data_IF_390812681484
#
_entry.id   IF_390812681484
#
_cell.length_a   1.000
_cell.length_b   1.000
_cell.length_c   1.000
_cell.angle_alpha   90.00
_cell.angle_beta   90.00
_cell.angle_gamma   90.00
#
_symmetry.space_group_name_H-M   'P 1'
#
loop_
_entity.id
_entity.type
_entity.pdbx_description
1 polymer ?
#
# COMPACT_ATOMS: atom_id res chain seq x y z
N UNK A 1 1.61 11.29 30.91
CA UNK A 1 1.36 10.15 30.83
C UNK A 1 0.01 10.17 29.39
N UNK A 2 0.79 10.11 28.36
CA UNK A 2 -0.57 10.23 27.32
C UNK A 2 -0.95 9.18 26.90
N UNK A 3 -2.15 9.55 26.89
CA UNK A 3 -2.86 8.30 26.29
C UNK A 3 -2.33 7.39 25.70
N UNK A 4 -2.29 5.87 25.54
CA UNK A 4 -1.89 4.86 25.37
C UNK A 4 -3.39 4.54 24.53
N UNK A 5 -3.61 4.99 23.48
CA UNK A 5 -5.38 4.95 22.91
C UNK A 5 -5.67 3.07 22.39
N UNK A 6 -6.17 2.85 22.98
CA UNK A 6 -7.41 1.72 22.31
C UNK A 6 -6.85 0.73 21.06
N UNK A 7 -5.31 0.16 20.85
CA UNK A 7 -4.95 -0.36 20.10
C UNK A 7 -4.92 -1.65 21.07
N UNK A 8 -5.73 -2.74 20.55
CA UNK A 8 -6.10 -3.91 20.67
C UNK A 8 -5.29 -5.04 19.56
N UNK A 9 -4.17 -5.62 20.41
CA UNK A 9 -3.72 -6.56 19.31
C UNK A 9 -4.77 -7.96 18.95
N UNK A 10 -4.68 -7.58 17.55
CA UNK A 10 -5.99 -9.35 17.29
C UNK A 10 -4.88 -10.13 16.55
N UNK A 11 -4.93 -11.56 16.94
CA UNK A 11 -4.63 -12.50 16.08
C UNK A 11 -4.97 -12.95 14.66
N UNK A 12 -3.70 -12.82 13.74
CA UNK A 12 -4.10 -13.34 12.76
C UNK A 12 -3.81 -14.83 12.00
N UNK A 13 -4.40 -15.52 11.11
CA UNK A 13 -3.97 -16.88 10.45
C UNK A 13 -3.31 -17.47 10.67
N UNK A 14 -1.89 -16.56 10.54
CA UNK A 14 -0.50 -17.18 10.27
C UNK A 14 0.35 -17.00 11.20
N UNK A 15 -0.41 -16.11 12.82
CA UNK A 15 0.22 -16.18 13.91
C UNK A 15 1.08 -14.79 14.15
N UNK A 16 0.70 -13.70 12.90
CA UNK A 16 1.47 -12.69 13.44
C UNK A 16 -0.37 -11.72 13.83
N UNK A 17 0.03 -10.53 14.51
CA UNK A 17 -0.98 -9.56 14.54
C UNK A 17 -1.46 -8.47 14.22
N UNK A 18 -2.63 -7.82 13.89
CA UNK A 18 -3.24 -6.81 13.56
C UNK A 18 -3.76 -6.09 14.71
N UNK A 19 -3.87 -4.27 14.61
CA UNK A 19 -5.06 -3.79 15.14
C UNK A 19 -6.03 -3.30 14.23
N UNK A 20 -7.34 -3.03 14.94
CA UNK A 20 -8.29 -2.38 14.33
C UNK A 20 -8.67 -0.93 14.71
N UNK A 21 -8.70 -0.04 14.00
CA UNK A 21 -8.96 1.06 13.35
C UNK A 21 -10.57 1.35 14.09
N UNK A 22 -11.18 2.03 14.82
CA UNK A 22 -12.55 2.44 14.89
C UNK A 22 -13.00 3.57 14.10
N UNK A 23 -12.16 4.27 13.97
CA UNK A 23 -12.06 5.47 12.76
C UNK A 23 -12.37 5.18 11.76
N UNK A 24 -10.95 4.42 10.99
CA UNK A 24 -12.14 3.01 9.70
C UNK A 24 -12.31 2.09 9.85
N UNK A 25 -12.85 1.83 10.82
CA UNK A 25 -13.28 0.39 10.81
C UNK A 25 -13.15 -0.64 10.13
N UNK A 26 -12.12 -0.57 10.26
CA UNK A 26 -11.23 -1.88 9.30
C UNK A 26 -10.07 -2.19 10.06
N UNK A 27 -9.36 -3.24 9.82
CA UNK A 27 -8.26 -3.75 10.70
C UNK A 27 -6.62 -3.40 9.72
N UNK A 28 -5.50 -3.10 10.72
CA UNK A 28 -4.61 -2.33 9.85
C UNK A 28 -3.97 -3.21 8.87
N UNK A 29 -4.06 -4.77 9.14
CA UNK A 29 -3.65 -5.92 8.06
C UNK A 29 -5.08 -6.84 8.31
N UNK A 30 -4.25 -7.70 7.12
CA UNK A 30 -5.58 -8.93 7.14
C UNK A 30 -5.58 -9.88 8.37
N UNK A 31 -7.28 -10.29 8.89
CA UNK A 31 -6.72 -11.21 9.64
C UNK A 31 -6.20 -12.57 9.44
N UNK A 32 -6.28 -12.87 7.97
CA UNK A 32 -5.88 -13.85 7.26
C UNK A 32 -4.59 -14.52 7.77
N UNK A 33 -3.52 -13.42 7.83
CA UNK A 33 -1.93 -13.40 8.32
C UNK A 33 -1.62 -12.09 7.36
N UNK A 34 -0.88 -10.99 8.56
CA UNK A 34 -0.58 -9.77 8.40
C UNK A 34 0.86 -9.75 8.01
N UNK A 35 1.59 -11.37 8.34
CA UNK A 35 3.17 -11.13 7.70
C UNK A 35 3.06 -11.78 6.09
N UNK A 36 2.44 -12.91 5.67
CA UNK A 36 2.06 -13.30 4.86
C UNK A 36 1.35 -12.22 4.07
N UNK A 37 0.59 -11.41 4.58
CA UNK A 37 0.22 -10.30 3.31
C UNK A 37 1.30 -9.29 3.19
N UNK A 38 2.10 -8.70 4.17
CA UNK A 38 3.61 -7.74 3.44
C UNK A 38 4.21 -8.71 2.90
N UNK A 39 4.04 -9.94 2.82
CA UNK A 39 5.44 -10.71 1.96
C UNK A 39 4.80 -10.54 0.45
N UNK A 40 3.50 -11.00 0.17
CA UNK A 40 3.13 -11.84 -0.70
C UNK A 40 2.12 -10.53 -1.75
N UNK A 41 1.86 -9.46 -0.96
CA UNK A 41 1.27 -8.16 -1.22
C UNK A 41 1.65 -6.75 -1.92
N UNK A 42 3.16 -6.89 -1.22
CA UNK A 42 3.98 -6.04 -1.48
C UNK A 42 5.53 -6.71 -1.34
N UNK A 43 6.15 -7.07 -1.01
CA UNK A 43 7.82 -7.41 -1.25
C UNK A 43 7.57 -8.48 -2.16
N UNK A 44 7.00 -9.53 -2.96
CA UNK A 44 7.12 -10.14 -3.89
C UNK A 44 6.95 -9.49 -5.43
N UNK A 45 5.50 -8.79 -5.61
CA UNK A 45 5.19 -7.97 -6.88
C UNK A 45 6.45 -6.65 -6.73
N UNK A 46 7.01 -6.04 -5.78
CA UNK A 46 7.78 -5.04 -6.09
C UNK A 46 9.56 -5.63 -6.70
N UNK A 47 9.15 -6.96 -6.48
CA UNK A 47 10.33 -7.77 -7.51
C UNK A 47 11.81 -7.20 -6.27
N UNK A 48 11.60 -6.76 -4.96
CA UNK A 48 12.83 -6.54 -3.83
C UNK A 48 13.47 -7.93 -4.37
N UNK A 49 13.27 -9.26 -4.35
CA UNK A 49 14.38 -10.04 -4.39
C UNK A 49 14.99 -10.36 -5.27
N UNK A 50 14.65 -10.03 -6.45
CA UNK A 50 16.22 -9.64 -7.27
C UNK A 50 16.36 -7.62 -7.27
N UNK A 51 16.04 -7.08 -7.27
CA UNK A 51 16.60 -5.73 -6.84
C UNK A 51 17.54 -5.77 -5.96
N UNK A 52 17.65 -6.77 -4.91
CA UNK A 52 18.54 -6.69 -3.66
C UNK A 52 19.77 -7.35 -3.63
N UNK A 53 20.05 -7.21 -5.49
CA UNK A 53 21.54 -7.45 -5.75
C UNK A 53 22.41 -6.32 -5.96
N UNK A 54 21.67 -5.40 -5.94
CA UNK A 54 22.13 -3.91 -6.05
C UNK A 54 22.62 -3.10 -4.64
N UNK A 55 23.39 -2.65 -5.29
CA UNK A 55 25.02 -2.11 -3.47
C UNK A 55 23.26 -1.41 -2.81
N UNK A 56 22.04 -0.69 -3.40
CA UNK A 56 22.18 0.42 -2.72
C UNK A 56 20.03 0.29 -3.25
N UNK A 57 19.24 -0.02 -2.27
CA UNK A 57 17.86 -0.25 -2.21
C UNK A 57 17.21 1.41 -1.83
N UNK A 58 16.50 2.10 -2.64
CA UNK A 58 15.40 3.06 -1.84
C UNK A 58 13.66 2.67 -1.98
N UNK A 59 13.61 2.73 -0.56
CA UNK A 59 12.05 2.07 -0.45
C UNK A 59 11.04 2.93 0.24
N UNK A 60 10.19 3.57 -0.18
CA UNK A 60 9.00 4.84 0.49
C UNK A 60 7.70 3.32 0.98
N UNK A 61 7.61 3.79 1.93
CA UNK A 61 6.22 3.09 3.16
C UNK A 61 5.57 4.07 3.03
N UNK A 62 4.18 3.80 2.61
CA UNK A 62 2.65 5.13 2.83
C UNK A 62 1.96 4.52 3.27
N UNK A 63 1.39 4.77 4.92
CA UNK A 63 0.88 4.40 5.64
C UNK A 63 1.58 3.13 6.23
N UNK A 64 2.25 3.65 7.31
CA UNK A 64 3.13 2.20 7.83
C UNK A 64 2.68 1.70 8.28
N UNK A 65 1.75 2.35 9.58
CA UNK A 65 0.98 1.75 10.44
C UNK A 65 1.86 0.56 11.74
N UNK A 66 2.00 -0.82 11.47
CA UNK A 66 2.71 -1.41 12.16
C UNK A 66 3.63 -1.85 11.61
N UNK A 67 4.62 -1.46 10.57
CA UNK A 67 5.54 -1.46 9.79
C UNK A 67 5.57 -2.69 9.34
N UNK A 68 5.11 -3.62 8.66
CA UNK A 68 5.28 -4.98 8.87
C UNK A 68 5.56 -5.11 7.17
N UNK A 69 4.81 -4.13 5.90
CA UNK A 69 5.46 -3.98 4.76
C UNK A 69 7.19 -4.13 5.22
N UNK A 70 7.63 -2.74 5.79
CA UNK A 70 9.18 -2.49 6.07
C UNK A 70 9.75 -3.79 6.68
N UNK A 71 9.26 -4.15 7.47
CA UNK A 71 9.93 -6.07 8.15
C UNK A 71 10.18 -7.07 7.35
N UNK A 72 9.27 -7.26 6.17
CA UNK A 72 9.23 -7.90 5.41
C UNK A 72 10.16 -7.75 4.16
N UNK A 73 9.77 -6.49 3.94
CA UNK A 73 11.10 -5.85 2.98
C UNK A 73 12.77 -6.46 3.03
N UNK A 74 12.99 -5.49 4.91
CA UNK A 74 14.79 -5.32 5.38
C UNK A 74 15.31 -6.92 5.43
N UNK A 75 14.22 -7.73 5.63
CA UNK A 75 14.32 -9.22 6.04
C UNK A 75 14.85 -9.87 4.73
N UNK A 76 13.81 -9.73 3.78
CA UNK A 76 13.98 -10.17 2.28
C UNK A 76 15.56 -9.71 1.83
N UNK A 77 15.52 -8.57 1.75
CA UNK A 77 16.99 -7.75 1.00
C UNK A 77 17.92 -8.03 1.65
N UNK A 78 18.11 -8.26 3.40
CA UNK A 78 19.18 -8.68 3.60
C UNK A 78 19.68 -10.24 3.79
N UNK A 79 18.57 -10.86 3.43
CA UNK A 79 18.84 -12.29 3.30
C UNK A 79 19.21 -12.61 1.87
N UNK A 80 19.00 -11.98 0.92
CA UNK A 80 19.65 -12.13 0.02
C UNK A 80 20.94 -11.35 -0.73
N UNK A 81 20.81 -10.33 -0.15
CA UNK A 81 22.50 -9.45 0.21
C UNK A 81 22.49 -8.54 1.92
N UNK A 82 23.47 -9.29 2.66
CA UNK A 82 23.64 -8.62 3.52
C UNK A 82 23.93 -7.13 3.88
N UNK A 83 24.97 -6.98 2.76
CA UNK A 83 25.84 -5.66 2.76
C UNK A 83 24.59 -4.58 2.11
N UNK A 84 23.67 -4.84 1.38
CA UNK A 84 22.57 -4.13 1.01
C UNK A 84 22.06 -2.78 1.48
N UNK A 85 22.72 -1.41 1.43
CA UNK A 85 22.24 -0.29 2.01
C UNK A 85 20.92 0.25 1.61
N UNK A 86 20.05 0.33 2.60
CA UNK A 86 18.73 0.64 2.54
C UNK A 86 18.71 2.26 2.83
N UNK A 87 17.85 2.91 2.06
CA UNK A 87 17.45 3.75 1.93
C UNK A 87 15.95 3.98 1.93
N UNK A 88 15.25 4.28 3.44
CA UNK A 88 13.99 3.96 3.39
C UNK A 88 13.34 5.32 4.06
N UNK A 89 12.18 5.51 3.79
CA UNK A 89 10.93 6.78 4.11
C UNK A 89 9.55 6.31 4.38
N UNK A 90 9.05 6.17 5.51
CA UNK A 90 7.77 5.36 5.81
C UNK A 90 6.87 7.28 5.91
N UNK A 91 5.75 6.75 5.51
CA UNK A 91 5.00 7.96 5.89
C UNK A 91 3.89 7.40 7.19
N UNK A 92 3.51 8.29 7.69
CA UNK A 92 2.32 7.92 8.73
C UNK A 92 1.80 8.92 9.53
N UNK A 93 0.40 8.74 9.40
CA UNK A 93 -0.24 10.15 9.84
C UNK A 93 -0.18 10.08 12.10
N UNK A 94 -0.55 8.70 12.60
CA UNK A 94 -0.50 8.54 14.00
C UNK A 94 0.98 7.80 14.34
N UNK A 95 1.81 8.84 14.70
CA UNK A 95 2.99 8.41 15.70
C UNK A 95 2.14 7.40 16.93
N UNK A 96 1.00 7.43 17.43
CA UNK A 96 1.05 6.33 18.94
C UNK A 96 0.82 4.68 17.61
N UNK A 97 0.27 4.77 16.89
CA UNK A 97 0.31 3.43 15.89
C UNK A 97 1.87 2.57 16.16
N UNK A 98 2.43 2.93 15.51
CA UNK A 98 4.24 2.53 15.68
C UNK A 98 4.32 2.14 17.06
N UNK A 99 4.03 3.38 18.01
CA UNK A 99 4.54 3.51 19.62
C UNK A 99 3.39 1.95 20.13
N UNK A 100 2.75 1.85 19.81
CA UNK A 100 1.68 0.79 21.08
C UNK A 100 1.54 -0.70 19.74
N UNK A 101 2.53 -0.63 18.65
CA UNK A 101 3.33 -2.07 17.62
C UNK A 101 4.31 -2.62 18.50
N UNK A 102 5.24 -1.57 19.05
CA UNK A 102 6.24 -1.91 19.71
C UNK A 102 6.33 -2.02 21.58
N UNK A 103 4.50 -1.65 21.86
CA UNK A 103 4.25 -1.59 23.56
C UNK A 103 3.29 -3.00 23.60
N UNK A 104 3.33 -3.55 22.45
CA UNK A 104 2.57 -4.93 22.58
C UNK A 104 3.27 -6.09 21.76
N UNK A 105 4.41 -5.58 21.47
CA UNK A 105 5.56 -6.65 21.32
C UNK A 105 4.99 -7.19 19.95
N UNK A 106 4.28 -6.43 18.79
CA UNK A 106 4.01 -6.97 17.49
C UNK A 106 5.21 -7.36 16.81
N UNK A 107 6.21 -6.98 17.11
CA UNK A 107 7.33 -6.79 16.09
C UNK A 107 8.03 -8.46 16.57
N UNK A 108 7.92 -8.83 17.38
CA UNK A 108 8.77 -10.21 18.10
C UNK A 108 8.93 -11.58 17.14
N UNK A 109 7.58 -11.74 16.04
CA UNK A 109 7.51 -12.50 15.05
C UNK A 109 8.50 -12.28 14.11
N UNK A 110 9.10 -11.10 13.62
CA UNK A 110 10.17 -10.73 12.45
C UNK A 110 12.26 -11.08 13.82
N UNK A 111 13.02 -10.81 12.55
CA UNK A 111 13.96 -10.73 12.98
C UNK A 111 14.22 -9.75 14.08
N UNK A 112 15.29 -10.31 15.27
CA UNK A 112 15.57 -9.30 16.32
C UNK A 112 15.95 -7.90 15.97
N UNK A 113 16.52 -7.97 15.26
CA UNK A 113 17.27 -6.43 14.29
C UNK A 113 16.18 -5.46 14.07
N UNK A 114 15.27 -5.98 13.68
CA UNK A 114 13.61 -5.17 13.35
C UNK A 114 13.40 -5.17 14.28
N UNK A 115 13.43 -5.13 15.50
CA UNK A 115 12.69 -5.02 17.15
C UNK A 115 13.42 -2.99 17.24
N UNK A 116 14.74 -3.43 17.06
CA UNK A 116 15.82 -2.41 17.65
C UNK A 116 15.65 -1.25 16.32
N UNK A 117 15.44 -1.77 15.17
CA UNK A 117 15.12 -0.37 14.30
C UNK A 117 13.84 0.22 14.94
N UNK A 118 13.02 -0.71 14.76
CA UNK A 118 11.39 -0.28 14.81
C UNK A 118 11.09 0.40 16.06
N UNK A 119 11.62 0.44 17.24
CA UNK A 119 11.53 0.62 18.42
C UNK A 119 12.26 2.70 18.02
N UNK A 120 13.12 2.41 17.64
CA UNK A 120 14.11 3.75 17.05
C UNK A 120 13.13 4.47 16.49
N UNK A 121 12.88 4.21 15.37
CA UNK A 121 11.38 4.73 14.20
C UNK A 121 10.40 5.05 15.09
N UNK A 122 9.83 4.39 15.76
CA UNK A 122 8.74 4.80 16.70
C UNK A 122 8.92 6.02 17.51
N UNK A 123 10.48 5.83 18.32
CA UNK A 123 10.65 7.11 19.24
C UNK A 123 11.25 8.05 19.02
N UNK A 124 12.52 7.79 17.58
CA UNK A 124 13.02 9.06 17.00
C UNK A 124 13.03 9.43 15.79
N UNK A 125 11.91 8.63 15.02
CA UNK A 125 11.63 8.72 13.83
C UNK A 125 12.74 8.77 13.02
N UNK A 126 13.79 8.22 13.09
CA UNK A 126 15.30 7.99 12.82
C UNK A 126 16.06 7.10 13.08
N UNK A 127 16.51 6.35 11.52
CA UNK A 127 17.29 5.07 12.52
C UNK A 127 19.04 5.08 11.32
N UNK A 128 20.01 5.71 11.77
CA UNK A 128 21.10 5.29 10.70
C UNK A 128 22.38 4.02 11.47
N UNK A 129 22.84 3.34 10.73
CA UNK A 129 23.37 1.94 10.33
C UNK A 129 23.92 1.98 9.45
N UNK A 130 25.18 1.40 9.09
CA UNK A 130 26.22 1.29 8.30
C UNK A 130 25.30 0.56 6.76
N UNK A 131 24.10 -0.07 7.00
CA UNK A 131 23.35 -0.80 5.64
C UNK A 131 21.97 -0.34 6.20
N UNK A 132 21.68 0.65 7.24
CA UNK A 132 19.79 1.46 6.91
C UNK A 132 20.17 2.72 7.25
N UNK A 133 19.86 3.68 6.37
CA UNK A 133 19.30 5.02 6.73
C UNK A 133 17.51 5.67 6.40
N UNK A 134 17.01 5.43 7.72
CA UNK A 134 16.06 5.16 7.68
C UNK A 134 15.20 6.46 8.56
N UNK A 135 13.86 7.24 8.05
CA UNK A 135 13.33 8.22 8.33
C UNK A 135 11.72 8.08 8.55
N UNK A 136 10.83 7.76 9.71
CA UNK A 136 9.07 8.12 9.90
C UNK A 136 9.22 9.14 9.45
N UNK A 137 8.15 9.86 8.56
CA UNK A 137 7.95 11.05 9.00
C UNK A 137 6.09 10.97 9.18
N UNK A 138 5.91 11.96 10.40
CA UNK A 138 4.32 11.72 10.84
C UNK A 138 4.38 12.85 10.03
N UNK A 139 2.75 13.03 9.50
CA UNK A 139 1.79 13.82 8.84
C UNK A 139 0.60 13.56 7.93
N UNK A 140 -0.19 13.85 7.43
CA UNK A 140 -1.03 13.57 6.15
C UNK A 140 0.08 13.17 5.06
N UNK A 141 -0.04 12.36 4.43
CA UNK A 141 0.62 11.91 3.46
C UNK A 141 0.83 12.46 2.17
N UNK A 142 -0.29 13.43 1.83
CA UNK A 142 -1.15 14.17 0.83
C UNK A 142 -0.02 15.23 1.00
N UNK A 143 0.58 16.06 2.16
CA UNK A 143 1.99 16.76 2.11
C UNK A 143 3.17 16.53 2.31
N UNK A 144 3.20 15.12 3.33
CA UNK A 144 4.65 14.36 3.09
C UNK A 144 5.28 14.25 1.92
N UNK A 145 4.16 13.51 1.47
CA UNK A 145 4.55 12.72 -0.26
C UNK A 145 4.93 14.20 -0.98
N UNK A 146 4.54 15.24 -0.99
CA UNK A 146 5.30 16.64 -1.69
C UNK A 146 6.59 16.77 -1.32
N UNK A 147 7.02 17.05 -0.18
CA UNK A 147 8.13 17.18 0.82
C UNK A 147 9.44 15.85 0.60
N UNK A 148 9.19 14.35 0.39
CA UNK A 148 9.86 13.87 -0.20
C UNK A 148 10.43 14.06 -1.67
N UNK A 149 9.25 14.20 -2.72
CA UNK A 149 9.66 14.58 -4.32
C UNK A 149 10.09 15.60 -4.38
N UNK A 150 10.02 16.59 -2.73
CA UNK A 150 11.56 18.13 -3.24
C UNK A 150 12.58 17.87 -2.76
N UNK A 151 12.83 16.47 -2.18
CA UNK A 151 14.16 16.06 -1.43
C UNK A 151 14.73 15.60 -1.96
N UNK A 152 14.92 15.07 -3.69
CA UNK A 152 14.66 14.38 -4.75
C UNK A 152 14.77 12.41 -4.77
N UNK A 153 13.92 12.09 -3.27
CA UNK A 153 13.85 10.62 -3.30
C UNK A 153 13.29 10.14 -4.33
N UNK A 154 13.76 8.91 -4.38
CA UNK A 154 13.18 8.15 -6.00
C UNK A 154 13.21 6.92 -5.53
N UNK A 155 12.44 6.16 -5.30
CA UNK A 155 12.26 4.58 -4.63
C UNK A 155 12.25 3.48 -5.90
N UNK A 156 12.95 2.63 -5.80
CA UNK A 156 12.81 1.38 -6.08
C UNK A 156 12.25 0.56 -6.17
N UNK A 157 11.00 0.75 -4.61
CA UNK A 157 10.04 -0.08 -4.27
C UNK A 157 8.73 0.92 -3.54
N UNK A 158 7.83 1.35 -4.02
CA UNK A 158 6.92 1.69 -3.09
C UNK A 158 5.72 0.86 -2.63
N UNK A 159 5.11 1.00 -1.22
CA UNK A 159 4.31 0.17 -0.75
C UNK A 159 3.27 1.03 -0.31
N UNK A 160 2.07 0.84 -1.44
CA UNK A 160 0.49 2.18 -1.11
C UNK A 160 -0.07 0.92 0.06
N UNK A 161 -0.22 1.25 1.49
CA UNK A 161 -0.91 0.45 2.20
C UNK A 161 -2.21 1.57 2.52
N UNK A 162 -2.77 2.05 2.32
CA UNK A 162 -3.61 2.80 3.49
C UNK A 162 -5.09 1.98 3.45
N UNK A 163 -6.10 2.56 4.58
CA UNK A 163 -7.03 1.60 4.31
C UNK A 163 -8.04 2.06 3.46
N UNK A 164 -9.16 1.56 3.30
CA UNK A 164 -9.71 0.86 1.73
C UNK A 164 -10.20 2.16 1.26
N UNK A 165 -10.60 2.50 0.05
CA UNK A 165 -10.88 3.25 -0.91
C UNK A 165 -12.24 4.04 -0.43
N UNK A 166 -13.23 3.15 -0.44
CA UNK A 166 -14.37 3.78 0.75
C UNK A 166 -14.26 4.61 2.10
N UNK A 167 -13.37 4.11 2.76
CA UNK A 167 -12.93 4.46 4.30
C UNK A 167 -11.51 5.21 4.10
N UNK A 168 -10.48 5.96 3.60
CA UNK A 168 -9.44 6.67 3.54
C UNK A 168 -9.82 7.10 1.61
N UNK A 169 -10.46 7.53 1.06
CA UNK A 169 -10.76 8.35 -0.11
C UNK A 169 -9.27 8.51 -0.33
N UNK A 170 -8.94 9.46 0.32
CA UNK A 170 -7.85 10.85 0.66
C UNK A 170 -6.44 10.18 -0.24
N UNK A 171 -6.08 9.13 0.36
CA UNK A 171 -5.15 8.43 -0.03
C UNK A 171 -5.15 7.61 -1.58
N UNK A 172 -6.64 7.61 -2.25
CA UNK A 172 -6.65 6.85 -2.98
C UNK A 172 -7.02 8.05 -4.71
N UNK A 173 -6.64 9.29 -4.46
CA UNK A 173 -7.47 10.10 -5.61
C UNK A 173 -5.92 10.45 -7.08
N UNK A 174 -6.33 10.52 -7.88
CA UNK A 174 -5.57 10.93 -9.09
C UNK A 174 -4.49 12.15 -8.41
N UNK A 175 -4.95 12.94 -7.77
CA UNK A 175 -3.99 14.17 -7.70
C UNK A 175 -2.90 13.92 -6.10
N UNK A 176 -3.18 12.78 -5.53
CA UNK A 176 -2.49 11.85 -4.68
C UNK A 176 -1.68 10.54 -5.52
N UNK A 177 -2.13 10.17 -6.29
CA UNK A 177 -1.28 9.30 -6.92
C UNK A 177 -0.31 9.43 -7.87
N UNK A 178 -0.46 10.54 -8.30
CA UNK A 178 0.66 11.36 -9.27
C UNK A 178 1.63 11.67 -8.45
N UNK A 179 1.35 12.12 -7.31
CA UNK A 179 2.46 12.75 -6.16
C UNK A 179 3.41 11.55 -5.87
N UNK A 180 2.67 10.31 -6.09
CA UNK A 180 3.28 8.90 -5.21
C UNK A 180 4.10 8.79 -6.40
N UNK A 181 3.59 8.31 -7.89
CA UNK A 181 4.31 8.35 -8.80
C UNK A 181 5.33 8.79 -9.15
N UNK A 182 5.55 10.22 -9.13
CA UNK A 182 6.64 11.04 -9.11
C UNK A 182 7.75 10.38 -8.25
N UNK A 183 7.72 10.03 -6.93
CA UNK A 183 8.12 9.32 -6.16
C UNK A 183 8.84 8.20 -6.39
N UNK A 184 8.72 7.50 -7.62
CA UNK A 184 8.66 5.87 -8.04
C UNK A 184 10.38 6.24 -9.25
N UNK A 185 11.13 5.22 -9.49
CA UNK A 185 12.18 5.16 -9.98
C UNK A 185 11.42 4.60 -11.16
N UNK A 186 11.88 5.60 -12.38
CA UNK A 186 11.86 4.90 -13.76
C UNK A 186 11.43 3.06 -13.97
N UNK A 187 12.43 2.27 -13.01
CA UNK A 187 12.31 0.68 -13.19
C UNK A 187 11.85 0.95 -11.65
N UNK A 188 11.12 1.17 -10.94
CA UNK A 188 10.87 1.23 -9.86
C UNK A 188 9.87 0.79 -9.92
N UNK A 189 8.62 -0.17 -8.90
CA UNK A 189 7.73 -0.88 -8.25
C UNK A 189 6.70 -0.22 -7.48
N UNK A 190 5.64 -0.18 -7.70
CA UNK A 190 4.21 0.14 -6.61
C UNK A 190 3.86 -0.78 -6.25
N UNK A 191 3.34 -1.38 -5.01
CA UNK A 191 2.21 -2.36 -4.87
C UNK A 191 1.59 -2.03 -3.81
N UNK A 192 0.15 -2.48 -3.59
CA UNK A 192 -1.14 -2.04 -3.25
C UNK A 192 -1.89 -3.12 -3.24
N UNK A 193 -2.69 -3.61 -2.08
CA UNK A 193 -3.31 -4.64 -1.78
C UNK A 193 -5.16 -4.66 -2.72
N UNK A 194 -4.90 -3.07 -3.00
CA UNK A 194 -6.27 -3.00 -3.43
C UNK A 194 -6.28 -3.26 -5.04
N UNK A 195 -7.22 -4.30 -5.50
CA UNK A 195 -7.75 -4.13 -6.56
C UNK A 195 -8.90 -3.35 -7.29
N UNK A 196 -9.30 -2.30 -6.46
CA UNK A 196 -9.93 -1.22 -6.31
C UNK A 196 -10.02 -0.50 -8.39
N UNK A 197 -10.93 -0.80 -9.11
CA UNK A 197 -10.93 -0.16 -10.49
C UNK A 197 -10.83 1.17 -10.71
N UNK A 198 -11.24 1.95 -9.63
CA UNK A 198 -11.17 3.55 -9.50
C UNK A 198 -9.50 3.31 -9.08
N UNK A 199 -8.88 2.89 -7.76
CA UNK A 199 -7.45 3.03 -7.96
C UNK A 199 -6.29 2.80 -9.36
N UNK A 200 -7.16 1.71 -9.64
CA UNK A 200 -6.59 1.59 -11.37
C UNK A 200 -6.41 2.25 -12.02
N UNK A 201 -7.78 2.88 -12.33
CA UNK A 201 -7.65 4.02 -13.43
C UNK A 201 -6.86 5.46 -13.02
N UNK A 202 -6.83 5.43 -11.37
CA UNK A 202 -6.20 6.81 -10.76
C UNK A 202 -4.68 6.40 -10.90
N UNK A 203 -4.21 5.38 -11.12
CA UNK A 203 -2.73 4.56 -11.68
C UNK A 203 -2.37 4.94 -12.66
N UNK A 204 -3.48 4.97 -13.74
CA UNK A 204 -3.12 4.84 -15.03
C UNK A 204 -2.85 6.39 -15.42
N UNK A 205 -3.88 7.25 -15.11
CA UNK A 205 -3.85 8.55 -15.11
C UNK A 205 -2.82 9.46 -14.15
N UNK A 206 -1.82 8.52 -13.17
CA UNK A 206 -0.51 8.82 -12.85
C UNK A 206 0.15 8.49 -13.75
N UNK A 207 0.18 8.04 -14.95
CA UNK A 207 1.23 7.50 -16.01
C UNK A 207 1.66 5.83 -15.97
N UNK A 208 1.07 5.40 -14.74
CA UNK A 208 1.83 4.50 -14.35
C UNK A 208 1.20 2.78 -15.76
N UNK A 209 1.89 2.15 -16.20
CA UNK A 209 1.41 1.02 -16.08
C UNK A 209 0.96 0.19 -15.32
N UNK A 210 -0.02 -0.63 -14.73
CA UNK A 210 -0.87 -1.74 -13.88
C UNK A 210 -0.82 -2.93 -14.31
N UNK A 211 -0.78 -4.20 -13.29
CA UNK A 211 -0.98 -5.55 -13.28
C UNK A 211 -1.59 -5.72 -12.42
N UNK A 212 -1.94 -7.39 -12.27
CA UNK A 212 -2.37 -7.94 -10.94
C UNK A 212 -1.43 -8.65 -9.60
N UNK A 213 -1.58 -8.55 -8.55
CA UNK A 213 -0.71 -9.50 -8.27
C UNK A 213 -0.83 -10.58 -7.91
N UNK A 214 -0.42 -11.81 -8.17
CA UNK A 214 -1.14 -13.38 -7.74
C UNK A 214 -1.66 -13.20 -6.64
N UNK A 215 -3.29 -13.83 -6.94
CA UNK A 215 -4.25 -14.42 -5.61
C UNK A 215 -3.72 -15.04 -4.35
N UNK A 216 -3.51 -14.52 -2.94
CA UNK A 216 -3.48 -15.12 -2.06
C UNK A 216 -4.42 -15.92 -1.75
N UNK A 217 -3.76 -16.95 -1.85
CA UNK A 217 -5.74 -18.32 -1.48
C UNK A 217 -6.86 -17.79 -2.16
N UNK A 218 -8.12 -17.39 -1.05
CA UNK A 218 -9.41 -17.27 -2.39
C UNK A 218 -9.24 -15.57 -2.23
N UNK A 219 -8.46 -15.08 -2.55
CA UNK A 219 -8.73 -13.26 -2.23
C UNK A 219 -8.30 -13.11 -3.80
N UNK A 220 -9.16 -11.73 -3.91
CA UNK A 220 -8.79 -10.87 -5.07
C UNK A 220 -7.47 -10.81 -5.44
N UNK A 221 -6.58 -10.50 -6.69
CA UNK A 221 -5.49 -10.07 -6.84
C UNK A 221 -5.14 -8.76 -6.31
N UNK A 222 -3.70 -8.41 -5.84
CA UNK A 222 -3.77 -7.07 -5.46
C UNK A 222 -3.71 -6.39 -6.91
N UNK A 223 -2.49 -5.01 -6.92
CA UNK A 223 -2.33 -3.88 -7.71
C UNK A 223 -0.73 -3.72 -7.90
N UNK A 224 0.02 -4.26 -8.68
CA UNK A 224 1.73 -3.59 -9.08
C UNK A 224 1.55 -2.82 -10.24
N UNK A 225 2.23 -2.02 -9.74
CA UNK A 225 2.49 -0.52 -11.39
C UNK A 225 3.41 -0.30 -11.03
N UNK A 226 4.20 0.37 -12.05
CA UNK A 226 5.10 0.99 -12.95
C UNK A 226 5.37 1.81 -14.43
N UNK A 227 6.35 2.85 -14.58
CA UNK A 227 6.51 3.31 -16.05
C UNK A 227 6.47 1.88 -16.92
N UNK A 228 7.53 0.52 -16.90
CA UNK A 228 7.59 0.02 -17.58
C UNK A 228 6.59 -1.42 -17.54
N UNK A 229 6.46 -2.08 -18.54
CA UNK A 229 5.46 -2.99 -18.71
C UNK A 229 6.02 -4.37 -18.69
N UNK A 230 7.23 -4.24 -18.73
CA UNK A 230 8.06 -5.57 -19.44
C UNK A 230 7.94 -7.00 -18.77
N UNK A 231 7.70 -7.05 -17.35
CA UNK A 231 7.22 -8.00 -16.18
C UNK A 231 5.83 -7.95 -15.29
N UNK A 232 5.41 -6.92 -15.62
CA UNK A 232 3.93 -7.02 -15.19
C UNK A 232 2.98 -7.90 -15.60
N UNK A 233 2.70 -8.75 -14.02
CA UNK A 233 1.14 -9.65 -15.07
C UNK A 233 0.52 -8.60 -15.56
N UNK A 234 -0.42 -8.95 -16.71
CA UNK A 234 -1.72 -8.56 -17.20
C UNK A 234 -2.62 -8.74 -16.45
N UNK A 235 -3.47 -7.96 -16.39
CA UNK A 235 -5.07 -7.94 -15.97
C UNK A 235 -5.71 -9.47 -16.62
N UNK A 236 -6.82 -10.17 -15.91
CA UNK A 236 -7.80 -10.67 -16.41
C UNK A 236 -8.33 -10.08 -17.45
N UNK A 237 -9.18 -10.78 -18.12
CA UNK A 237 -10.37 -10.06 -18.98
C UNK A 237 -11.48 -9.41 -18.09
N UNK A 238 -11.94 -10.19 -16.94
CA UNK A 238 -12.71 -9.83 -16.04
C UNK A 238 -11.80 -8.13 -15.60
N UNK A 239 -11.27 -8.48 -14.90
CA UNK A 239 -10.54 -7.34 -14.01
C UNK A 239 -10.50 -5.82 -15.25
N UNK A 240 -9.83 -6.28 -16.62
CA UNK A 240 -9.94 -5.08 -17.57
C UNK A 240 -11.41 -4.50 -17.90
N UNK A 241 -12.58 -5.44 -18.14
CA UNK A 241 -13.65 -5.15 -18.20
C UNK A 241 -14.30 -4.16 -17.30
N UNK A 242 -13.74 -4.41 -16.03
CA UNK A 242 -14.56 -3.78 -14.91
C UNK A 242 -13.77 -2.33 -14.87
N UNK A 243 -12.46 -2.39 -15.21
CA UNK A 243 -12.08 -0.34 -15.88
C UNK A 243 -13.17 0.13 -16.84
N UNK A 244 -13.88 -0.59 -17.26
CA UNK A 244 -14.47 0.60 -18.17
C UNK A 244 -16.21 0.38 -17.55
N UNK A 245 -16.16 0.36 -16.64
CA UNK A 245 -17.50 0.67 -15.67
C UNK A 245 -17.56 1.78 -15.06
N UNK A 246 -18.34 2.00 -14.25
CA UNK A 246 -18.62 3.22 -13.49
C UNK A 246 -17.81 3.05 -12.15
N UNK A 247 -17.24 1.83 -12.15
CA UNK A 247 -16.34 1.75 -10.34
C UNK A 247 -15.19 2.26 -10.92
N UNK A 248 -14.47 2.37 -11.85
CA UNK A 248 -13.51 2.61 -12.62
C UNK A 248 -13.16 4.15 -12.45
N UNK A 249 -14.37 5.15 -12.27
CA UNK A 249 -14.53 6.51 -12.57
C UNK A 249 -13.44 6.81 -11.34
N UNK A 250 -12.29 7.87 -10.82
CA UNK A 250 -11.25 7.69 -9.98
C UNK A 250 -11.62 8.65 -8.80
N UNK A 251 -11.24 8.52 -7.56
CA UNK A 251 -11.50 9.81 -6.80
C UNK A 251 -10.39 11.17 -6.94
N UNK A 252 -11.29 12.35 -6.67
CA UNK A 252 -10.18 13.35 -6.89
C UNK A 252 -10.07 14.37 -5.84
N UNK A 253 -8.67 14.84 -5.16
CA UNK A 253 -8.91 15.78 -4.45
C UNK A 253 -7.65 16.82 -4.99
N UNK A 254 -8.47 18.07 -5.97
CA UNK A 254 -7.27 18.70 -6.38
C UNK A 254 -6.50 19.56 -5.59
N UNK A 255 -6.87 20.06 -4.54
CA UNK A 255 -6.29 21.19 -3.24
C UNK A 255 -5.29 19.83 -2.80
N UNK A 256 -5.33 18.64 -2.74
CA UNK A 256 -4.73 18.01 -1.45
C UNK A 256 -5.18 18.26 -0.26
N UNK A 257 -6.42 18.24 -0.27
CA UNK A 257 -7.01 18.82 1.10
C UNK A 257 -8.34 18.90 1.78
N UNK A 258 -9.07 18.28 0.74
CA UNK A 258 -10.25 17.77 0.74
C UNK A 258 -11.00 16.97 2.05
N UNK A 259 -11.90 16.75 2.54
CA UNK A 259 -12.16 16.04 3.92
C UNK A 259 -12.89 14.89 2.78
N UNK A 260 -12.84 13.48 3.25
CA UNK A 260 -12.93 11.92 2.76
C UNK A 260 -14.59 12.26 2.35
N UNK A 261 -15.68 13.08 2.48
CA UNK A 261 -17.17 12.85 2.18
C UNK A 261 -17.14 13.92 1.08
N UNK A 262 -16.63 14.73 0.85
CA UNK A 262 -16.58 15.44 0.09
C UNK A 262 -16.00 15.00 -1.02
N UNK A 263 -14.77 14.14 -0.85
CA UNK A 263 -13.92 13.26 -2.05
C UNK A 263 -15.03 12.09 -2.65
N UNK A 264 -15.65 11.82 -1.81
CA UNK A 264 -17.23 10.45 -1.97
C UNK A 264 -18.40 11.07 -2.71
N UNK A 265 -18.60 12.44 -2.04
CA UNK A 265 -19.83 12.81 -2.54
C UNK A 265 -19.57 13.32 -4.22
N UNK A 266 -18.05 13.89 -4.34
CA UNK A 266 -17.50 14.34 -6.08
C UNK A 266 -17.50 12.94 -6.95
N UNK A 267 -17.29 12.24 -6.34
CA UNK A 267 -17.02 10.86 -7.27
C UNK A 267 -18.25 10.48 -7.67
N UNK A 268 -19.49 10.25 -6.51
CA UNK A 268 -20.76 9.98 -6.31
C UNK A 268 -21.33 10.45 -7.60
N UNK A 269 -21.23 11.78 -7.94
CA UNK A 269 -21.77 12.97 -8.82
C UNK A 269 -21.36 12.13 -10.07
N UNK A 270 -20.03 11.90 -9.97
CA UNK A 270 -19.38 11.48 -11.42
C UNK A 270 -19.74 10.41 -12.07
N UNK A 271 -20.10 9.38 -10.82
CA UNK A 271 -20.28 8.21 -11.45
C UNK A 271 -21.45 8.14 -11.71
N UNK A 272 -23.02 9.13 -11.07
CA UNK A 272 -24.13 9.29 -11.48
C UNK A 272 -24.08 10.03 -13.35
N UNK A 273 -23.42 11.07 -13.29
CA UNK A 273 -23.26 11.93 -14.29
C UNK A 273 -22.68 10.70 -15.49
N UNK A 274 -21.70 10.18 -15.55
CA UNK A 274 -21.05 9.29 -16.58
C UNK A 274 -22.16 8.20 -17.18
N UNK A 275 -21.78 7.89 -18.86
CA UNK A 275 -22.63 6.95 -19.74
C UNK A 275 -21.58 5.46 -19.25
N UNK A 276 -20.76 5.56 -18.56
CA UNK A 276 -19.96 4.25 -18.76
C UNK A 276 -21.20 2.75 -17.97
N UNK A 277 -21.44 2.09 -18.07
CA UNK A 277 -21.62 0.78 -17.65
C UNK A 277 -22.07 0.59 -16.51
N UNK A 278 -23.20 0.15 -15.52
CA UNK A 278 -22.98 0.09 -14.07
C UNK A 278 -22.30 -1.13 -13.95
N UNK A 279 -21.52 -1.00 -12.12
CA UNK A 279 -21.49 -2.22 -12.16
C UNK A 279 -21.80 -3.32 -11.48
N UNK A 280 -23.17 -2.98 -11.11
CA UNK A 280 -24.10 -4.31 -11.54
C UNK A 280 -23.99 -5.13 -12.87
N UNK A 281 -24.29 -4.64 -14.02
CA UNK A 281 -24.87 -5.22 -14.79
C UNK A 281 -23.46 -6.43 -15.35
N UNK A 282 -22.02 -5.35 -15.13
CA UNK A 282 -20.96 -5.94 -15.05
C UNK A 282 -20.73 -7.73 -14.03
N UNK A 283 -21.54 -7.26 -13.27
CA UNK A 283 -21.21 -8.45 -11.87
C UNK A 283 -22.13 -9.40 -12.33
N UNK A 284 -23.37 -8.73 -13.14
CA UNK A 284 -24.70 -10.06 -13.42
C UNK A 284 -23.93 -11.07 -14.40
N UNK A 285 -23.08 -10.31 -15.90
CA UNK A 285 -22.41 -10.83 -16.75
C UNK A 285 -21.63 -12.19 -16.04
N UNK A 286 -20.65 -11.93 -15.32
CA UNK A 286 -19.92 -12.81 -14.85
C UNK A 286 -19.94 -13.90 -13.54
N UNK A 287 -21.49 -13.41 -12.59
CA UNK A 287 -22.29 -14.66 -12.41
C UNK A 287 -22.77 -15.89 -12.82
N UNK A 288 -23.13 -15.09 -14.03
CA UNK A 288 -23.57 -15.98 -15.27
C UNK A 288 -22.45 -16.70 -15.69
N UNK A 289 -21.68 -16.13 -15.94
CA UNK A 289 -20.53 -16.95 -16.57
C UNK A 289 -19.92 -18.37 -15.51
N UNK A 290 -19.48 -17.63 -14.42
CA UNK A 290 -19.30 -18.69 -13.72
C UNK A 290 -20.24 -19.67 -12.98
N UNK A 291 -21.37 -19.76 -13.34
CA UNK A 291 -22.80 -20.89 -13.52
C UNK A 291 -22.27 -22.04 -14.37
N UNK A 292 -22.35 -21.14 -15.86
CA UNK A 292 -22.19 -22.14 -16.58
C UNK A 292 -20.68 -22.91 -16.59
N UNK A 293 -19.90 -22.58 -16.44
CA UNK A 293 -18.50 -23.49 -15.83
C UNK A 293 -18.30 -24.33 -15.09
N UNK A 294 -19.62 -24.47 -14.45
CA UNK A 294 -19.66 -25.65 -13.07
C UNK A 294 -20.81 -26.59 -13.69
N UNK A 295 -21.45 -26.80 -14.81
CA UNK A 295 -21.96 -27.42 -15.55
C UNK A 295 -21.40 -28.45 -17.21
#
# INVERSE_FOLDING_TARGET
MQDMGIFTPQLTADGSFTFFSEEFGETFHSQQGAKKEAELKFVEPTQLRQKAHQPTLHLLDICYGLGYNTAAALEMIWEVNPNCRVEWVGLELDASVPKAAIAHHLLNHWNPENAQIFHQLATSGKVQTERLNAQLIVGDARATIQQIYHSNFRADAIFLDPFSPPRCPQLWTVEFLSWVAKCLKPDGRLATYSCAAAVRAALIAAGLQIGATFPVGRRSPGTVASFTNLDIAALSVQEQEHLHTKAAIPYRDPPLCEPADAILQRRQIDQQASALEPTSHWKKRWLFQSQLRIQ
#
